data_IF_097288678729
#
_entry.id   IF_097288678729
#
_cell.length_a   1.000
_cell.length_b   1.000
_cell.length_c   1.000
_cell.angle_alpha   90.00
_cell.angle_beta   90.00
_cell.angle_gamma   90.00
#
_symmetry.space_group_name_H-M   'P 1'
#
loop_
_entity.id
_entity.type
_entity.pdbx_description
1 polymer ?
#
# COMPACT_ATOMS: atom_id res chain seq x y z
N UNK A 1 41.66 -21.63 1.31
CA UNK A 1 41.24 -21.01 2.22
C UNK A 1 39.94 -20.48 1.66
N UNK A 2 38.71 -21.26 0.90
CA UNK A 2 37.48 -20.31 0.43
C UNK A 2 37.08 -19.47 0.85
N UNK A 3 36.51 -18.16 1.70
CA UNK A 3 35.68 -17.93 2.59
C UNK A 3 34.01 -17.77 1.56
N UNK A 4 33.03 -18.60 2.63
CA UNK A 4 32.00 -18.81 1.31
C UNK A 4 31.12 -17.58 1.15
N UNK A 5 31.22 -16.56 0.19
CA UNK A 5 30.37 -15.20 0.10
C UNK A 5 28.77 -15.69 0.10
N UNK A 6 28.66 -15.44 1.33
CA UNK A 6 26.89 -15.76 1.38
C UNK A 6 25.89 -14.70 0.91
N UNK A 7 26.09 -14.51 -0.13
CA UNK A 7 24.95 -13.46 -0.81
C UNK A 7 23.69 -13.73 -0.06
N UNK A 8 22.61 -12.56 0.23
CA UNK A 8 21.72 -12.66 1.44
C UNK A 8 20.35 -13.47 0.14
N UNK A 9 20.41 -14.41 0.16
CA UNK A 9 19.30 -15.19 -0.72
C UNK A 9 17.65 -14.10 -0.08
N UNK A 10 17.73 -13.83 -1.43
CA UNK A 10 16.15 -13.14 -1.40
C UNK A 10 15.22 -13.67 -1.40
N UNK A 11 14.37 -13.55 -0.41
CA UNK A 11 13.16 -14.69 0.24
C UNK A 11 12.26 -14.05 -1.34
N UNK A 12 11.85 -15.29 -1.52
CA UNK A 12 10.60 -15.28 -2.98
C UNK A 12 9.39 -14.81 -2.37
N UNK A 13 9.17 -13.72 -3.14
CA UNK A 13 7.42 -13.58 -3.13
C UNK A 13 6.83 -13.81 -3.99
N UNK A 14 4.97 -14.23 -4.03
CA UNK A 14 4.39 -14.05 -4.86
C UNK A 14 3.80 -12.90 -4.75
N UNK A 15 3.56 -12.03 -6.00
CA UNK A 15 2.69 -11.34 -5.73
C UNK A 15 1.40 -11.23 -7.04
N UNK A 16 0.32 -11.44 -6.83
CA UNK A 16 -0.71 -11.31 -7.61
C UNK A 16 -2.06 -10.44 -7.27
N UNK A 17 -3.06 -10.10 -8.05
CA UNK A 17 -4.41 -9.17 -7.73
C UNK A 17 -5.13 -9.88 -6.79
N UNK A 18 -5.65 -9.23 -5.89
CA UNK A 18 -6.56 -9.71 -5.38
C UNK A 18 -8.14 -9.91 -5.89
N UNK A 19 -8.46 -11.00 -5.05
CA UNK A 19 -9.84 -11.11 -5.93
C UNK A 19 -10.76 -11.34 -4.44
N UNK A 20 -12.17 -11.34 -4.68
CA UNK A 20 -13.55 -11.82 -3.91
C UNK A 20 -12.76 -12.39 -2.76
N UNK A 21 -12.05 -14.05 -3.32
CA UNK A 21 -11.77 -15.08 -2.46
C UNK A 21 -11.06 -15.05 -1.45
N UNK A 22 -10.35 -13.66 -1.75
CA UNK A 22 -8.98 -12.72 -0.37
C UNK A 22 -9.30 -12.02 0.73
N UNK A 23 -11.04 -11.51 0.67
CA UNK A 23 -11.51 -10.68 1.50
C UNK A 23 -11.42 -10.90 2.79
N UNK A 24 -11.28 -11.97 3.64
CA UNK A 24 -11.28 -12.29 5.04
C UNK A 24 -9.51 -12.14 5.32
N UNK A 25 -8.52 -12.51 4.40
CA UNK A 25 -7.56 -12.21 4.42
C UNK A 25 -6.67 -10.75 4.53
N UNK A 26 -7.06 -10.04 3.39
CA UNK A 26 -7.33 -8.74 3.22
C UNK A 26 -7.62 -8.00 4.28
N UNK A 27 -8.62 -8.13 5.04
CA UNK A 27 -8.98 -7.63 6.10
C UNK A 27 -8.11 -7.18 7.58
N UNK A 28 -8.07 -9.01 7.60
CA UNK A 28 -7.03 -9.42 8.67
C UNK A 28 -5.88 -8.64 8.27
N UNK A 29 -5.05 -8.60 7.07
CA UNK A 29 -3.67 -8.20 7.13
C UNK A 29 -3.98 -6.72 6.77
N UNK A 30 -4.86 -6.04 6.66
CA UNK A 30 -5.23 -4.31 6.87
C UNK A 30 -5.37 -3.71 8.21
N UNK A 31 -6.08 -4.87 9.15
CA UNK A 31 -6.50 -4.32 10.53
C UNK A 31 -5.28 -4.37 11.38
N UNK A 32 -4.27 -5.75 11.05
CA UNK A 32 -3.07 -6.16 11.78
C UNK A 32 -2.21 -4.82 11.29
N UNK A 33 -1.66 -5.00 10.50
CA UNK A 33 -0.45 -3.91 9.27
C UNK A 33 -1.06 -2.39 9.83
N UNK A 34 -2.18 -1.93 10.12
CA UNK A 34 -2.57 -0.69 10.49
C UNK A 34 -2.31 -0.39 12.24
N UNK A 35 -2.81 -1.16 12.70
CA UNK A 35 -3.00 -1.23 14.64
C UNK A 35 -1.60 -1.31 15.01
N UNK A 36 -0.54 -2.57 14.12
CA UNK A 36 0.93 -2.37 14.28
C UNK A 36 1.46 -1.16 14.21
N UNK A 37 1.25 -0.32 13.62
CA UNK A 37 2.12 0.90 13.09
C UNK A 37 1.50 2.55 13.42
N UNK A 38 0.00 2.50 14.05
CA UNK A 38 -0.24 3.36 14.28
C UNK A 38 -1.62 3.24 15.39
N UNK A 39 -1.60 2.35 15.98
CA UNK A 39 -2.48 1.91 17.21
C UNK A 39 -2.27 2.64 17.89
N UNK A 40 -1.00 2.91 18.80
CA UNK A 40 -0.42 3.44 19.75
C UNK A 40 -1.13 5.08 19.77
N UNK A 41 -1.73 5.57 18.61
CA UNK A 41 -1.91 6.95 18.86
C UNK A 41 -3.15 7.60 18.78
N UNK A 42 -4.07 6.14 18.85
CA UNK A 42 -5.36 6.60 19.19
C UNK A 42 -5.81 5.96 20.44
N UNK A 43 -7.09 6.93 21.07
CA UNK A 43 -7.60 5.65 21.97
C UNK A 43 -8.27 4.47 21.04
N UNK A 44 -8.76 3.23 22.22
CA UNK A 44 -9.32 2.66 21.67
C UNK A 44 -10.52 2.50 20.93
N UNK A 45 -11.45 3.04 21.84
CA UNK A 45 -12.67 3.55 20.82
C UNK A 45 -12.66 3.86 19.28
N UNK A 46 -11.95 4.99 19.26
CA UNK A 46 -11.50 5.69 18.35
C UNK A 46 -11.15 4.82 16.83
N UNK A 47 -9.99 4.10 17.87
CA UNK A 47 -9.71 3.10 16.61
C UNK A 47 -10.31 1.98 16.18
N UNK A 48 -11.28 1.48 17.45
CA UNK A 48 -12.01 0.60 16.67
C UNK A 48 -12.82 0.91 15.73
N UNK A 49 -13.31 1.79 16.12
CA UNK A 49 -14.54 2.72 15.02
C UNK A 49 -14.16 3.05 13.96
N UNK A 50 -12.93 3.41 13.39
CA UNK A 50 -12.02 3.41 12.29
C UNK A 50 -12.13 1.88 11.43
N UNK A 51 -11.21 0.95 12.14
CA UNK A 51 -10.99 -0.24 11.78
C UNK A 51 -12.53 -0.70 10.91
N UNK A 52 -13.17 -0.62 12.16
CA UNK A 52 -14.70 -1.61 11.62
C UNK A 52 -15.50 -0.52 10.74
N UNK A 53 -15.18 0.74 10.35
CA UNK A 53 -15.67 1.71 9.23
C UNK A 53 -14.55 1.39 7.83
N UNK A 54 -13.51 1.49 8.15
CA UNK A 54 -12.50 1.85 7.28
C UNK A 54 -12.08 0.32 6.13
N UNK A 55 -12.23 -0.90 7.16
CA UNK A 55 -11.52 -2.17 6.70
C UNK A 55 -12.75 -3.32 7.11
N UNK A 56 -13.94 -2.92 6.99
CA UNK A 56 -15.60 -3.57 7.24
C UNK A 56 -15.48 -4.62 5.98
N UNK A 57 -16.13 -5.84 5.72
CA UNK A 57 -15.75 -6.54 5.05
C UNK A 57 -16.63 -6.06 3.95
N UNK A 58 -17.64 -5.29 4.22
CA UNK A 58 -18.59 -4.07 3.18
C UNK A 58 -17.45 -3.55 2.27
N UNK A 59 -16.54 -2.74 3.40
CA UNK A 59 -15.94 -1.66 2.46
C UNK A 59 -14.71 -2.22 1.38
N UNK A 60 -13.59 -3.34 1.92
CA UNK A 60 -13.41 -3.63 1.24
C UNK A 60 -13.72 -4.70 0.20
N UNK A 61 -15.33 -5.00 -0.16
CA UNK A 61 -15.91 -5.65 -1.29
C UNK A 61 -16.03 -5.00 -2.09
N UNK A 62 -16.27 -3.03 -1.28
CA UNK A 62 -16.64 -2.41 -2.42
C UNK A 62 -15.35 -2.06 -3.58
N UNK A 63 -14.30 -1.51 -2.73
CA UNK A 63 -12.87 -1.62 -3.30
C UNK A 63 -12.46 -2.42 -4.36
N UNK A 64 -12.96 -3.90 -3.66
CA UNK A 64 -12.64 -4.49 -4.57
C UNK A 64 -13.13 -5.29 -6.08
N UNK A 65 -14.34 -4.87 -6.02
CA UNK A 65 -14.98 -4.67 -6.86
C UNK A 65 -15.14 -3.17 -7.85
N UNK A 66 -14.72 -2.38 -7.18
CA UNK A 66 -14.29 -0.93 -8.25
C UNK A 66 -13.09 -1.25 -9.14
N UNK A 67 -13.85 -0.57 -10.49
CA UNK A 67 -12.97 -1.04 -11.61
C UNK A 67 -11.93 -0.07 -11.56
N UNK A 68 -11.90 1.06 -11.00
CA UNK A 68 -11.31 2.14 -10.62
C UNK A 68 -10.25 1.93 -9.84
N UNK A 69 -10.22 1.04 -8.73
CA UNK A 69 -9.62 0.33 -7.80
C UNK A 69 -8.68 -0.61 -8.11
N UNK A 70 -7.39 -0.60 -7.82
CA UNK A 70 -6.76 -2.02 -7.82
C UNK A 70 -5.87 -2.47 -6.16
N UNK A 71 -6.10 -3.68 -5.91
CA UNK A 71 -5.67 -3.98 -4.66
C UNK A 71 -4.47 -5.46 -4.95
N UNK A 72 -3.51 -5.34 -4.52
CA UNK A 72 -2.34 -6.82 -4.72
C UNK A 72 -2.05 -7.17 -3.70
N UNK A 73 -2.05 -8.27 -3.06
CA UNK A 73 -1.52 -8.71 -2.36
C UNK A 73 -0.11 -9.39 -2.41
N UNK A 74 0.80 -9.88 -1.33
CA UNK A 74 2.07 -10.51 -1.59
C UNK A 74 2.06 -11.74 -0.95
N UNK A 75 2.48 -12.86 -0.81
CA UNK A 75 2.71 -13.91 -0.65
C UNK A 75 4.12 -14.65 0.25
N UNK A 76 4.31 -14.97 0.81
CA UNK A 76 5.89 -15.27 1.25
C UNK A 76 6.02 -16.76 0.62
N UNK A 77 6.63 -17.07 -0.51
CA UNK A 77 6.74 -18.29 -0.86
C UNK A 77 7.72 -19.40 -0.25
N UNK A 78 8.46 -18.64 0.58
CA UNK A 78 9.46 -19.46 1.60
C UNK A 78 8.80 -20.30 2.44
N UNK A 79 7.40 -19.93 3.13
CA UNK A 79 6.53 -20.41 4.64
C UNK A 79 5.90 -21.76 3.81
N UNK A 80 6.76 -22.90 3.17
CA UNK A 80 5.60 -23.82 2.25
C UNK A 80 6.51 -24.53 1.11
N UNK A 81 7.37 -25.19 1.60
CA UNK A 81 7.67 -26.47 0.98
C UNK A 81 7.55 -27.38 -0.11
N UNK A 82 6.25 -27.31 -0.03
CA UNK A 82 5.46 -28.32 -0.81
C UNK A 82 5.14 -27.17 -2.15
N UNK A 83 5.59 -27.41 -3.14
CA UNK A 83 5.82 -27.30 -4.83
C UNK A 83 4.02 -27.50 -4.99
N UNK A 84 2.79 -27.91 -4.19
CA UNK A 84 1.39 -28.16 -4.52
C UNK A 84 0.84 -27.15 -4.69
N UNK A 85 0.26 -26.63 -5.93
CA UNK A 85 -0.26 -25.48 -6.39
C UNK A 85 -1.53 -25.57 -5.73
N UNK A 86 -2.32 -26.52 -4.99
CA UNK A 86 -2.85 -26.33 -3.90
C UNK A 86 -2.77 -25.60 -2.60
N UNK A 87 -1.37 -25.56 -2.19
CA UNK A 87 -0.88 -25.14 -0.66
C UNK A 87 -0.88 -23.58 -0.87
N UNK A 88 -0.89 -22.90 -2.33
CA UNK A 88 -1.03 -21.71 -2.43
C UNK A 88 -2.44 -20.83 -1.73
N UNK A 89 -3.32 -21.40 -1.77
CA UNK A 89 -4.46 -20.93 -1.20
C UNK A 89 -4.47 -21.19 -0.09
N UNK A 90 -3.82 -21.63 1.02
CA UNK A 90 -4.09 -21.46 2.58
C UNK A 90 -2.67 -20.57 2.95
N UNK A 91 -1.98 -20.13 2.57
CA UNK A 91 -0.61 -18.92 2.60
C UNK A 91 -1.27 -17.71 3.23
N UNK A 92 -1.40 -16.98 3.81
CA UNK A 92 -1.80 -15.64 4.27
C UNK A 92 -0.95 -14.67 3.91
N UNK A 93 -1.14 -13.39 3.16
CA UNK A 93 -1.11 -12.60 2.62
C UNK A 93 0.20 -12.19 4.09
N UNK A 94 0.95 -11.51 3.66
CA UNK A 94 1.78 -10.59 3.83
C UNK A 94 2.18 -9.09 4.03
N UNK A 95 2.18 -8.54 2.80
CA UNK A 95 1.90 -7.03 2.51
C UNK A 95 1.05 -6.75 1.13
N UNK A 96 0.57 -5.87 1.18
CA UNK A 96 -0.05 -5.33 -0.26
C UNK A 96 -0.21 -4.08 -0.36
N UNK A 97 -0.64 -3.31 -1.52
CA UNK A 97 -0.70 -2.34 -2.21
C UNK A 97 -2.07 -2.16 -2.79
N UNK A 98 -2.97 -1.02 -2.56
CA UNK A 98 -4.00 -0.34 -3.11
C UNK A 98 -3.78 1.12 -3.52
N UNK A 99 -4.37 0.76 -5.09
CA UNK A 99 -4.25 2.18 -6.08
C UNK A 99 -5.50 2.46 -6.46
N UNK A 100 -5.76 3.61 -6.53
CA UNK A 100 -6.67 3.99 -7.19
C UNK A 100 -6.75 5.53 -8.32
N UNK A 101 -8.35 6.14 -7.99
CA UNK A 101 -7.94 7.62 -8.37
C UNK A 101 -7.81 8.31 -7.18
N UNK A 102 -7.51 9.51 -7.34
CA UNK A 102 -6.84 10.31 -6.33
C UNK A 102 -8.25 11.15 -5.46
N UNK A 103 -7.79 10.87 -4.37
CA UNK A 103 -8.93 11.39 -3.57
C UNK A 103 -8.27 12.63 -2.43
N UNK A 104 -7.17 12.47 -2.63
CA UNK A 104 -6.64 13.95 -0.94
C UNK A 104 -7.09 15.30 -1.96
N UNK A 105 -7.31 15.79 -0.89
CA UNK A 105 -7.67 17.31 -0.46
C UNK A 105 -6.92 18.29 -0.51
N UNK A 106 -5.98 17.94 -1.63
CA UNK A 106 -5.21 19.15 -2.34
C UNK A 106 -5.66 19.75 -3.75
N UNK A 107 -5.58 21.22 -4.10
CA UNK A 107 -6.30 21.60 -4.62
C UNK A 107 -5.45 21.48 -6.50
N UNK A 108 -4.22 21.28 -6.70
CA UNK A 108 -3.82 20.59 -8.14
C UNK A 108 -4.21 18.98 -8.44
N UNK A 109 -5.06 18.68 -7.05
CA UNK A 109 -5.92 16.96 -7.58
C UNK A 109 -6.67 17.37 -8.88
N UNK A 110 -6.62 16.40 -9.74
CA UNK A 110 -7.43 16.46 -10.94
C UNK A 110 -7.67 14.92 -11.10
N UNK A 111 -9.36 15.22 -11.90
CA UNK A 111 -9.62 14.23 -12.58
C UNK A 111 -8.94 13.39 -13.42
N UNK A 112 -8.77 11.82 -13.05
CA UNK A 112 -7.64 11.19 -14.00
C UNK A 112 -6.43 11.16 -13.13
N UNK A 113 -5.92 11.80 -11.72
CA UNK A 113 -4.99 11.51 -11.31
C UNK A 113 -4.92 10.33 -10.54
N UNK A 114 -3.54 9.68 -10.10
CA UNK A 114 -3.47 8.02 -9.77
C UNK A 114 -3.43 8.86 -8.09
N UNK A 115 -3.76 7.99 -7.37
CA UNK A 115 -3.56 7.55 -5.64
C UNK A 115 -2.85 6.20 -5.64
N UNK A 116 -1.76 6.34 -4.91
CA UNK A 116 -1.21 4.84 -3.87
C UNK A 116 -1.83 5.22 -2.51
N UNK A 117 -2.81 4.61 -2.13
CA UNK A 117 -4.08 4.59 -0.98
C UNK A 117 -3.09 4.48 -0.12
N UNK A 118 -2.60 2.81 0.05
CA UNK A 118 -2.35 2.32 0.71
C UNK A 118 -0.92 1.19 0.53
N UNK A 119 0.05 1.55 1.50
CA UNK A 119 1.07 0.15 1.05
C UNK A 119 1.47 -0.05 2.60
N UNK A 120 1.29 -1.29 2.74
CA UNK A 120 1.46 -2.15 3.89
C UNK A 120 2.11 -3.42 3.86
N UNK A 121 3.40 -3.53 4.74
CA UNK A 121 4.35 -4.82 5.22
C UNK A 121 4.09 -5.25 6.49
N UNK A 122 4.15 -6.55 6.55
CA UNK A 122 3.80 -7.37 7.92
C UNK A 122 5.64 -6.60 8.76
N UNK A 123 5.22 -6.28 9.86
CA UNK A 123 6.39 -6.22 10.90
C UNK A 123 7.54 -7.55 10.06
N UNK A 124 8.57 -7.33 10.21
CA UNK A 124 10.03 -8.76 9.94
C UNK A 124 10.21 -8.89 8.80
N UNK A 125 9.45 -8.28 7.80
CA UNK A 125 9.33 -8.18 6.34
C UNK A 125 9.79 -6.82 5.77
N UNK A 126 9.98 -5.95 6.51
CA UNK A 126 10.56 -4.63 5.88
C UNK A 126 11.55 -4.61 5.41
N UNK A 127 12.16 -3.86 4.64
CA UNK A 127 13.33 -3.66 3.38
C UNK A 127 13.97 -5.43 3.11
N UNK A 128 13.18 -6.13 2.83
CA UNK A 128 13.21 -7.41 1.81
C UNK A 128 13.02 -7.01 0.73
N UNK A 129 12.75 -5.56 0.04
CA UNK A 129 12.90 -5.16 -1.41
C UNK A 129 10.62 -5.42 -1.64
N UNK A 130 10.14 -6.40 -0.71
CA UNK A 130 8.92 -6.11 -1.11
C UNK A 130 7.97 -5.25 -1.48
N UNK A 131 8.34 -3.83 -0.41
CA UNK A 131 7.67 -2.72 -0.66
C UNK A 131 7.54 -2.20 -2.28
N UNK A 132 8.99 -2.10 -2.62
CA UNK A 132 9.36 -1.62 -3.78
C UNK A 132 8.83 -2.37 -4.91
N UNK A 133 8.42 -3.39 -4.69
CA UNK A 133 7.95 -4.53 -5.92
C UNK A 133 6.44 -4.10 -5.57
N UNK A 134 5.73 -4.52 -4.58
CA UNK A 134 4.33 -3.58 -4.44
C UNK A 134 4.15 -2.26 -5.11
N UNK A 135 5.05 -1.27 -4.91
CA UNK A 135 4.85 0.26 -5.12
C UNK A 135 5.05 -0.08 -7.01
N UNK A 136 6.42 -0.33 -7.35
CA UNK A 136 6.42 -0.48 -8.71
C UNK A 136 5.28 -1.24 -9.93
N UNK A 137 4.22 -2.47 -9.27
CA UNK A 137 3.52 -2.65 -10.00
C UNK A 137 2.06 -1.74 -9.70
N UNK A 138 1.90 -0.89 -9.00
CA UNK A 138 0.93 -0.14 -8.09
C UNK A 138 1.10 1.04 -9.38
N UNK A 139 1.99 1.71 -9.07
CA UNK A 139 2.62 2.96 -10.51
C UNK A 139 2.47 2.23 -11.70
N UNK A 140 3.15 1.49 -12.23
CA UNK A 140 2.81 1.05 -13.50
C UNK A 140 1.08 1.05 -14.02
N UNK A 141 0.30 0.46 -13.24
CA UNK A 141 -0.94 0.08 -13.23
C UNK A 141 -2.05 1.63 -13.29
N UNK A 142 -1.38 2.51 -12.62
CA UNK A 142 -1.63 3.75 -12.66
C UNK A 142 -1.18 4.29 -13.74
N UNK A 143 -0.23 4.23 -14.42
CA UNK A 143 0.60 4.80 -15.69
C UNK A 143 0.00 4.26 -16.91
N UNK A 144 -0.61 2.95 -16.77
CA UNK A 144 -1.54 2.62 -17.92
C UNK A 144 -2.93 3.44 -18.46
N UNK A 145 -3.51 4.38 -16.96
CA UNK A 145 -4.39 5.13 -17.08
C UNK A 145 -4.04 6.82 -17.60
N UNK A 146 -3.15 7.05 -17.74
CA UNK A 146 -2.30 8.41 -18.80
C UNK A 146 -2.78 9.46 -17.63
N UNK A 147 -2.52 9.16 -16.20
CA UNK A 147 -2.54 10.49 -15.52
C UNK A 147 -1.94 11.84 -15.55
N UNK A 148 -2.17 12.29 -15.54
CA UNK A 148 -1.03 13.89 -15.04
C UNK A 148 -0.08 13.93 -14.15
N UNK A 149 -0.77 13.33 -12.95
CA UNK A 149 -0.07 13.44 -11.72
C UNK A 149 -0.39 11.62 -10.88
N UNK A 150 0.38 11.31 -9.97
CA UNK A 150 0.71 10.32 -8.94
C UNK A 150 0.57 11.07 -7.83
N UNK A 151 -0.46 10.62 -6.62
CA UNK A 151 -0.32 11.32 -5.32
C UNK A 151 -0.12 9.63 -4.00
N UNK A 152 0.14 10.25 -3.28
CA UNK A 152 0.06 9.51 -2.02
C UNK A 152 -0.07 10.50 -0.73
N UNK A 153 -0.70 10.40 0.61
CA UNK A 153 -0.78 11.07 1.82
C UNK A 153 0.20 9.86 2.46
N UNK A 154 1.53 10.31 3.24
CA UNK A 154 1.95 9.82 4.39
C UNK A 154 2.50 10.08 5.70
N UNK A 155 2.42 10.17 6.77
CA UNK A 155 2.24 10.10 7.94
C UNK A 155 3.93 11.30 8.53
N UNK A 156 3.99 12.72 8.81
CA UNK A 156 4.77 13.36 8.88
C UNK A 156 6.03 13.24 9.50
N UNK A 157 5.32 12.08 10.56
CA UNK A 157 6.48 11.79 11.24
C UNK A 157 7.23 10.05 11.07
N UNK A 158 6.58 9.89 9.80
CA UNK A 158 7.24 8.58 8.62
C UNK A 158 8.33 9.00 8.05
N UNK A 159 9.96 9.30 8.39
CA UNK A 159 11.21 9.43 7.83
C UNK A 159 11.07 8.43 6.92
N UNK A 160 11.29 7.41 7.59
CA UNK A 160 11.24 6.31 6.27
C UNK A 160 10.27 5.89 4.97
N UNK A 161 8.95 6.13 5.89
CA UNK A 161 8.52 6.09 4.31
C UNK A 161 8.34 6.85 3.24
N UNK A 162 8.67 8.42 4.02
CA UNK A 162 8.99 9.76 2.82
C UNK A 162 10.33 9.96 2.35
N UNK A 163 11.30 9.08 2.59
CA UNK A 163 12.85 8.22 1.80
C UNK A 163 12.32 7.29 0.79
N UNK A 164 11.23 6.66 1.16
CA UNK A 164 11.10 5.37 0.34
C UNK A 164 10.29 6.12 -0.54
N UNK A 165 9.67 6.92 -0.51
CA UNK A 165 8.55 7.52 -1.71
C UNK A 165 9.49 8.58 -2.79
N UNK A 166 10.38 9.13 -1.69
CA UNK A 166 11.10 10.00 -2.85
C UNK A 166 11.97 9.43 -3.88
N UNK A 167 12.34 8.40 -3.40
CA UNK A 167 12.93 7.09 -4.46
C UNK A 167 12.74 6.97 -5.94
N UNK A 168 10.97 6.79 -5.59
CA UNK A 168 9.91 6.76 -6.31
C UNK A 168 9.59 7.97 -7.37
N UNK A 169 10.17 9.04 -6.90
CA UNK A 169 10.31 10.18 -7.57
C UNK A 169 8.93 11.24 -7.06
N UNK A 170 7.95 11.33 -5.95
CA UNK A 170 7.45 11.71 -5.27
C UNK A 170 7.90 13.04 -4.26
N UNK A 171 7.37 14.41 -4.68
CA UNK A 171 8.33 15.47 -3.73
C UNK A 171 6.90 15.81 -2.57
N UNK A 172 7.34 16.51 -2.00
CA UNK A 172 6.03 17.31 -1.01
C UNK A 172 5.56 18.34 -1.76
N UNK A 173 4.12 18.40 -1.79
CA UNK A 173 2.83 18.96 -2.49
C UNK A 173 2.05 19.68 -1.24
N UNK A 174 1.90 19.17 -0.43
CA UNK A 174 1.34 20.14 0.42
C UNK A 174 0.51 19.43 1.82
N UNK A 175 -0.13 19.55 2.05
CA UNK A 175 -0.33 18.71 4.15
C UNK A 175 -2.23 18.55 4.37
N UNK A 176 -2.20 17.65 5.25
CA UNK A 176 -3.58 17.66 5.38
C UNK A 176 -3.75 17.16 6.71
N UNK A 177 -4.85 16.69 7.34
CA UNK A 177 -5.15 16.35 8.39
C UNK A 177 -6.24 14.91 8.46
N UNK A 178 -5.41 13.77 8.88
CA UNK A 178 -5.96 12.68 8.30
C UNK A 178 -6.71 12.07 10.07
N UNK A 179 -8.45 12.08 9.91
CA UNK A 179 -8.74 11.69 10.82
C UNK A 179 -9.14 10.32 11.25
N UNK A 180 -8.99 9.51 12.53
CA UNK A 180 -9.37 8.83 12.78
C UNK A 180 -9.87 9.42 14.56
N UNK A 181 -11.13 8.56 14.35
CA UNK A 181 -12.35 9.35 15.75
C UNK A 181 -11.70 10.92 16.07
N UNK A 182 -11.55 11.29 16.81
CA UNK A 182 -11.29 12.61 17.56
C UNK A 182 -9.77 13.05 17.33
N UNK A 183 -9.15 12.51 16.87
CA UNK A 183 -7.91 12.47 16.52
C UNK A 183 -7.12 12.94 14.99
N UNK A 184 -6.70 13.83 14.76
CA UNK A 184 -6.11 14.17 13.63
C UNK A 184 -4.88 14.26 13.20
N UNK A 185 -4.29 13.30 12.88
CA UNK A 185 -2.55 12.91 11.89
C UNK A 185 -2.33 14.19 11.16
N UNK A 186 -1.11 14.65 11.22
CA UNK A 186 -0.25 15.38 10.44
C UNK A 186 0.24 14.84 9.41
N UNK A 187 -0.58 14.51 7.90
CA UNK A 187 0.05 13.94 7.13
C UNK A 187 0.70 15.06 6.07
N UNK A 188 1.57 14.64 5.23
CA UNK A 188 2.11 15.04 3.97
C UNK A 188 1.63 14.87 3.18
N UNK A 189 1.20 15.27 2.13
CA UNK A 189 0.59 14.75 0.74
C UNK A 189 1.94 15.29 -0.49
N UNK A 190 2.31 14.05 -0.98
CA UNK A 190 3.53 14.05 -2.00
C UNK A 190 2.69 13.69 -3.06
N UNK A 191 3.52 14.44 -4.75
CA UNK A 191 3.02 14.75 -5.74
C UNK A 191 4.24 13.80 -6.63
N UNK A 192 4.06 13.13 -7.62
CA UNK A 192 4.79 12.73 -8.69
C UNK A 192 4.32 13.62 -10.00
N UNK A 193 5.13 14.54 -10.45
CA UNK A 193 4.35 14.96 -11.60
C UNK A 193 4.78 14.11 -12.89
N UNK A 194 4.16 13.48 -13.54
CA UNK A 194 3.79 13.17 -15.10
C UNK A 194 4.14 14.12 -16.15
N UNK A 195 5.22 14.46 -16.73
CA UNK A 195 5.72 15.25 -17.41
C UNK A 195 4.49 15.01 -18.70
N UNK A 196 3.69 16.29 -18.75
CA UNK A 196 2.90 16.63 -19.71
C UNK A 196 3.85 16.76 -20.94
N UNK A 197 3.72 15.89 -21.30
CA UNK A 197 4.77 15.44 -23.06
C UNK A 197 3.86 16.58 -23.94
N UNK A 198 4.50 17.89 -23.95
CA UNK A 198 3.55 18.37 -25.09
C UNK A 198 2.60 18.25 -25.95
N UNK A 199 1.51 18.53 -25.34
CA UNK A 199 0.27 18.86 -26.05
C UNK A 199 0.55 19.71 -26.98
N UNK A 200 0.93 19.84 -28.32
CA UNK A 200 1.21 20.78 -29.19
C UNK A 200 -0.24 20.07 -29.99
#
# INVERSE_FOLDING_TARGET
MSIPTDTPQSRPFTIRRATRADLSALQELSITTFTQTFGYLYAPDDLQDFLESTYSLNALTTLLTDPQCAVWLAFDAGVGGDTNPDAQETSQPVAYVLAGPCSLPHPDVRSGDGEIKRLYVRQGLQNSGLGAQLMSIAVDWLLERQPDALWLGVWSRNDRAQRFYERFGFTHAGEYRFKVGCHRDHEFIVKRALHASLRQ
#
